data_IF_783348064574
#
_entry.id   IF_783348064574
#
_cell.length_a   1.000
_cell.length_b   1.000
_cell.length_c   1.000
_cell.angle_alpha   90.00
_cell.angle_beta   90.00
_cell.angle_gamma   90.00
#
_symmetry.space_group_name_H-M   'P 1'
#
loop_
_entity.id
_entity.type
_entity.pdbx_description
1 polymer ?
#
# COMPACT_ATOMS: atom_id res chain seq x y z
N UNK A 1 -8.42 1.48 11.73
CA UNK A 1 -8.84 -0.30 12.56
C UNK A 1 -8.01 -1.05 12.88
N UNK A 2 -8.27 -1.60 14.46
CA UNK A 2 -7.31 -2.69 14.97
C UNK A 2 -7.41 -3.97 14.40
N UNK A 3 -6.55 -4.28 13.51
CA UNK A 3 -6.48 -5.85 13.07
C UNK A 3 -6.19 -7.08 14.29
N UNK A 4 -6.37 -8.23 14.29
CA UNK A 4 -6.10 -9.38 15.20
C UNK A 4 -4.90 -9.41 14.84
N UNK A 5 -4.09 -9.98 16.08
CA UNK A 5 -2.63 -9.82 15.99
C UNK A 5 -2.28 -11.16 15.16
N UNK A 6 -3.20 -11.95 15.17
CA UNK A 6 -1.93 -13.39 14.54
C UNK A 6 -2.99 -13.01 13.24
N UNK A 7 -3.29 -12.16 12.48
CA UNK A 7 -3.71 -11.83 10.96
C UNK A 7 -2.35 -11.69 10.05
N UNK A 8 -2.72 -13.37 9.17
CA UNK A 8 -1.95 -13.43 8.30
C UNK A 8 -1.94 -12.24 7.25
N UNK A 9 -1.98 -11.11 7.43
CA UNK A 9 -2.16 -9.48 6.36
C UNK A 9 -1.60 -8.41 6.79
N UNK A 10 -1.61 -7.17 5.60
CA UNK A 10 -1.32 -5.92 6.12
C UNK A 10 -2.58 -4.77 5.54
N UNK A 11 -2.55 -4.02 6.05
CA UNK A 11 -3.76 -3.41 5.44
C UNK A 11 -3.13 -1.54 5.80
N UNK A 12 -3.63 -0.53 4.74
CA UNK A 12 -3.66 0.81 4.80
C UNK A 12 -5.57 1.33 5.24
N UNK A 13 -4.98 2.32 5.98
CA UNK A 13 -6.49 3.56 6.13
C UNK A 13 -5.78 4.72 5.46
N UNK A 14 -6.91 5.25 4.82
CA UNK A 14 -6.39 6.39 3.89
C UNK A 14 -7.05 7.41 5.06
N UNK A 15 -8.09 7.23 6.43
CA UNK A 15 -8.73 8.21 6.98
C UNK A 15 -7.75 8.78 8.26
N UNK A 16 -6.71 7.82 8.56
CA UNK A 16 -5.88 7.73 9.72
C UNK A 16 -3.90 7.76 9.03
N UNK A 17 -4.24 7.82 7.70
CA UNK A 17 -2.59 7.69 6.40
C UNK A 17 -1.59 6.91 7.59
N UNK A 18 -2.32 5.50 7.75
CA UNK A 18 -1.46 4.36 8.62
C UNK A 18 -1.15 3.12 8.09
N UNK A 19 -0.12 2.56 8.22
CA UNK A 19 -0.08 1.24 8.08
C UNK A 19 -0.01 0.44 8.53
N UNK A 20 -0.82 -0.73 8.41
CA UNK A 20 -0.73 -1.90 9.95
C UNK A 20 -0.20 -2.88 9.24
N UNK A 21 0.89 -3.47 10.27
CA UNK A 21 1.43 -5.20 10.18
C UNK A 21 1.52 -5.94 11.50
N UNK A 22 0.15 -6.53 11.29
CA UNK A 22 0.05 -7.33 12.85
C UNK A 22 1.17 -8.28 12.80
N UNK A 23 1.69 -8.64 14.09
CA UNK A 23 2.67 -9.77 14.29
C UNK A 23 2.30 -11.02 13.70
N UNK A 24 1.51 -11.42 13.15
CA UNK A 24 1.55 -13.45 12.22
C UNK A 24 2.65 -12.76 11.13
N UNK A 25 2.28 -11.41 10.58
CA UNK A 25 2.58 -11.15 8.69
C UNK A 25 4.50 -11.18 9.04
N UNK A 26 4.81 -10.92 10.29
CA UNK A 26 6.10 -10.61 10.46
C UNK A 26 7.28 -12.25 10.85
N UNK A 27 6.48 -13.50 10.07
CA UNK A 27 6.97 -14.45 10.49
C UNK A 27 7.70 -15.16 9.16
N UNK A 28 8.68 -16.17 8.99
CA UNK A 28 9.07 -16.83 7.91
C UNK A 28 8.08 -17.09 6.96
N UNK A 29 8.74 -17.26 5.71
CA UNK A 29 8.57 -16.60 4.04
C UNK A 29 8.29 -15.24 4.08
N UNK A 30 7.78 -14.57 4.53
CA UNK A 30 8.02 -13.21 4.89
C UNK A 30 9.22 -11.95 5.38
N UNK A 31 9.27 -12.96 6.56
CA UNK A 31 10.24 -11.94 7.39
C UNK A 31 10.96 -13.47 7.95
N UNK A 32 12.81 -12.96 8.10
CA UNK A 32 13.71 -13.74 9.23
C UNK A 32 14.39 -12.51 9.52
N UNK A 33 14.47 -13.00 10.98
CA UNK A 33 15.45 -11.68 11.29
C UNK A 33 16.78 -11.61 11.25
N UNK A 34 17.23 -13.02 11.40
CA UNK A 34 18.76 -13.39 10.92
C UNK A 34 18.85 -13.58 9.01
N UNK A 35 17.60 -13.60 8.78
CA UNK A 35 17.51 -13.62 7.45
C UNK A 35 18.28 -13.26 6.48
N UNK A 36 18.52 -13.64 4.92
CA UNK A 36 19.83 -13.11 3.99
C UNK A 36 18.72 -11.66 3.61
N UNK A 37 19.22 -10.19 3.11
CA UNK A 37 18.40 -9.38 3.57
C UNK A 37 18.00 -9.17 2.10
N UNK A 38 18.23 -9.98 1.24
CA UNK A 38 17.43 -9.93 -0.18
C UNK A 38 16.17 -10.27 -0.45
N UNK A 39 15.98 -11.43 0.41
CA UNK A 39 15.12 -12.15 0.98
C UNK A 39 13.93 -11.87 1.53
N UNK A 40 13.96 -10.99 2.89
CA UNK A 40 13.24 -9.93 3.94
C UNK A 40 13.04 -8.75 2.65
N UNK A 41 13.76 -8.20 1.71
CA UNK A 41 13.58 -7.08 0.81
C UNK A 41 12.06 -7.56 -0.16
N UNK A 42 12.18 -8.91 -0.86
CA UNK A 42 11.54 -9.74 -1.94
C UNK A 42 9.81 -10.25 -0.89
N UNK A 43 10.28 -10.66 0.18
CA UNK A 43 9.40 -11.11 0.72
C UNK A 43 8.38 -9.66 2.08
N UNK A 44 8.42 -9.30 2.98
CA UNK A 44 8.11 -8.00 3.50
C UNK A 44 8.30 -6.86 3.54
N UNK A 45 9.56 -6.34 2.60
CA UNK A 45 9.83 -5.54 1.49
C UNK A 45 8.30 -4.81 0.72
N UNK A 46 8.49 -6.00 0.09
CA UNK A 46 6.89 -5.90 -0.57
C UNK A 46 5.78 -5.58 -0.13
N UNK A 47 5.52 -6.15 0.64
CA UNK A 47 3.98 -5.65 1.22
C UNK A 47 4.58 -4.85 2.09
N UNK A 48 4.74 -4.20 2.36
CA UNK A 48 5.77 -2.70 2.95
C UNK A 48 5.62 -1.76 1.93
N UNK A 49 6.20 -2.22 0.65
CA UNK A 49 6.12 -1.12 -0.35
C UNK A 49 4.31 -1.18 -1.07
N UNK A 50 3.66 -1.98 -1.17
CA UNK A 50 2.23 -2.44 -1.29
C UNK A 50 1.30 -1.48 -0.34
N UNK A 51 1.46 -1.77 1.05
CA UNK A 51 0.49 -0.65 1.69
C UNK A 51 1.13 0.56 1.43
N UNK A 52 2.20 1.16 1.27
CA UNK A 52 2.53 2.62 1.19
C UNK A 52 1.98 2.72 -0.15
N UNK A 53 1.63 2.34 -1.36
CA UNK A 53 1.52 2.58 -2.32
C UNK A 53 -0.17 2.74 -2.45
N UNK A 54 -0.95 2.13 -1.33
CA UNK A 54 -2.51 1.80 -1.10
C UNK A 54 -2.71 3.98 -1.09
N UNK A 55 -1.72 4.72 -0.23
CA UNK A 55 -1.84 5.80 0.05
C UNK A 55 -1.83 6.56 -0.88
N UNK A 56 -1.65 6.29 -2.66
CA UNK A 56 -1.47 7.06 -3.58
C UNK A 56 -2.04 5.78 -4.66
N UNK A 57 -3.00 4.77 -4.54
CA UNK A 57 -4.17 4.57 -5.48
C UNK A 57 -4.99 4.80 -5.74
N UNK A 58 -6.05 4.82 -6.93
CA UNK A 58 -7.33 5.24 -7.30
C UNK A 58 -8.05 6.04 -6.05
N UNK A 59 -8.06 5.18 -4.79
CA UNK A 59 -8.74 5.67 -3.71
C UNK A 59 -8.05 6.32 -2.85
N UNK A 60 -6.41 6.22 -2.66
CA UNK A 60 -5.89 6.48 -1.43
C UNK A 60 -5.45 8.19 -1.97
N UNK A 61 -5.62 8.10 -3.44
CA UNK A 61 -4.87 9.51 -4.13
C UNK A 61 -5.83 10.82 -3.83
N UNK A 62 -6.99 10.22 -2.98
CA UNK A 62 -8.08 10.93 -2.97
C UNK A 62 -7.92 11.77 -1.59
N UNK A 63 -7.43 11.07 -0.47
CA UNK A 63 -6.98 11.86 0.70
C UNK A 63 -5.71 12.33 1.24
N UNK A 64 -5.73 13.68 1.74
CA UNK A 64 -4.22 14.26 1.92
C UNK A 64 -3.56 13.08 3.05
N UNK A 65 -2.93 14.17 3.59
CA UNK A 65 -1.66 13.61 4.46
C UNK A 65 -2.11 13.68 5.79
N UNK A 66 -3.52 14.30 6.20
CA UNK A 66 -3.63 14.34 7.35
C UNK A 66 -5.48 13.22 7.32
N UNK A 67 -5.85 12.57 6.37
CA UNK A 67 -6.31 11.67 5.89
C UNK A 67 -8.01 12.46 5.83
N UNK A 68 -7.70 13.33 4.94
CA UNK A 68 -9.18 14.43 4.65
C UNK A 68 -9.46 14.07 3.25
N UNK A 69 -10.89 13.66 3.05
CA UNK A 69 -10.96 13.43 1.61
C UNK A 69 -10.89 15.40 0.78
N UNK A 70 -9.62 15.10 0.57
CA UNK A 70 -9.66 16.42 -0.41
C UNK A 70 -9.11 16.10 -1.76
N UNK A 71 -9.49 16.87 -3.32
CA UNK A 71 -8.01 16.96 -3.74
C UNK A 71 -7.17 18.05 -3.55
N UNK A 72 -5.63 17.52 -3.10
CA UNK A 72 -4.84 18.09 -3.29
C UNK A 72 -3.63 18.16 -4.23
N UNK A 73 -4.41 17.18 -5.50
CA UNK A 73 -3.60 17.60 -7.32
C UNK A 73 -3.86 18.73 -7.54
N UNK A 74 -2.98 19.08 -8.31
CA UNK A 74 -3.55 19.83 -9.98
C UNK A 74 -4.02 19.11 -10.85
N UNK A 75 -4.42 19.99 -11.64
CA UNK A 75 -5.75 19.37 -12.51
C UNK A 75 -4.46 18.06 -13.77
N UNK A 76 -3.48 19.11 -13.86
CA UNK A 76 -2.40 17.72 -14.76
C UNK A 76 -1.91 17.01 -14.21
N UNK A 77 -1.81 16.85 -12.94
CA UNK A 77 -1.07 15.51 -12.37
C UNK A 77 -2.32 14.38 -12.04
N UNK A 78 -3.33 14.74 -11.71
CA UNK A 78 -4.80 13.97 -11.87
C UNK A 78 -5.10 13.24 -13.13
N UNK A 79 -4.99 14.18 -14.11
CA UNK A 79 -4.84 13.86 -15.84
C UNK A 79 -3.90 12.60 -16.15
N UNK A 80 -2.17 12.75 -16.15
CA UNK A 80 -1.30 12.10 -15.81
C UNK A 80 -1.38 10.64 -15.39
N UNK A 81 -2.07 10.97 -13.95
CA UNK A 81 -2.32 9.34 -13.31
C UNK A 81 -3.12 8.83 -13.72
N UNK A 82 -4.51 8.94 -14.06
CA UNK A 82 -5.52 8.97 -14.58
C UNK A 82 -4.95 7.57 -15.79
N UNK A 83 -4.16 8.13 -17.32
CA UNK A 83 -3.74 7.89 -18.33
C UNK A 83 -2.44 6.57 -17.42
N UNK A 84 -2.04 6.67 -16.63
CA UNK A 84 -0.99 5.85 -16.57
C UNK A 84 -1.71 4.60 -15.41
N UNK A 85 -2.75 4.79 -14.96
CA UNK A 85 -3.83 3.73 -14.03
C UNK A 85 -4.55 3.27 -15.53
N UNK A 86 -5.16 3.60 -16.57
CA UNK A 86 -5.62 2.95 -17.71
C UNK A 86 -4.90 2.00 -17.78
N UNK A 87 -3.72 2.05 -18.44
CA UNK A 87 -3.04 1.32 -19.14
C UNK A 87 -2.70 -0.21 -18.14
N UNK A 88 -2.80 -0.20 -16.45
CA UNK A 88 -3.03 -1.06 -15.77
C UNK A 88 -3.95 -1.74 -16.23
N UNK A 89 -4.70 -0.78 -16.12
CA UNK A 89 -6.63 -0.93 -16.02
C UNK A 89 -6.55 -2.44 -17.22
N UNK A 90 -5.71 -1.68 -18.63
CA UNK A 90 -6.27 -2.57 -19.94
C UNK A 90 -5.35 -3.56 -20.21
N UNK A 91 -3.62 -3.89 -19.25
CA UNK A 91 -3.21 -4.92 -19.15
C UNK A 91 -3.94 -5.92 -18.28
N UNK A 92 -4.63 -5.73 -17.36
CA UNK A 92 -5.82 -6.68 -16.54
C UNK A 92 -6.45 -7.18 -16.70
N UNK A 93 -7.27 -6.57 -18.25
CA UNK A 93 -8.47 -6.89 -18.46
C UNK A 93 -8.75 -7.92 -19.47
N UNK A 94 -7.29 -8.90 -19.48
CA UNK A 94 -7.36 -9.97 -20.74
C UNK A 94 -7.85 -11.82 -19.69
#
# INVERSE_FOLDING_TARGET
>A
VKLHPVLLNAMYSAESNAITFPAGILEPVFYRHNGHRAVNFGGIGVVIGHEITHGFDLRGSQYDQDGNAVNWWTPKIKQQFKQRAKRLIDQYSS
#
